data_IF_936181444490
#
_entry.id   IF_936181444490
#
_cell.length_a   1.000
_cell.length_b   1.000
_cell.length_c   1.000
_cell.angle_alpha   90.00
_cell.angle_beta   90.00
_cell.angle_gamma   90.00
#
_symmetry.space_group_name_H-M   'P 1'
#
loop_
_entity.id
_entity.type
_entity.pdbx_description
1 polymer ?
#
# COMPACT_ATOMS: atom_id res chain seq x y z
N UNK A 1 -6.03 13.26 -13.07
CA UNK A 1 -7.44 12.67 -14.02
C UNK A 1 -8.08 11.59 -13.56
N UNK A 2 -6.63 11.02 -14.53
CA UNK A 2 -6.96 9.18 -13.98
C UNK A 2 -7.14 8.99 -12.67
N UNK A 3 -6.28 9.13 -11.43
CA UNK A 3 -6.77 8.93 -10.06
C UNK A 3 -7.95 9.33 -9.97
N UNK A 4 -8.70 10.80 -10.42
CA UNK A 4 -9.61 11.29 -9.44
C UNK A 4 -10.66 10.43 -9.96
N UNK A 5 -10.99 9.83 -11.44
CA UNK A 5 -11.81 8.75 -11.64
C UNK A 5 -12.38 7.56 -10.86
N UNK A 6 -11.25 7.11 -10.63
CA UNK A 6 -11.00 5.84 -9.83
C UNK A 6 -11.57 6.33 -8.23
N UNK A 7 -11.66 7.63 -7.79
CA UNK A 7 -12.27 7.91 -6.35
C UNK A 7 -13.38 8.54 -6.45
N UNK A 8 -13.97 8.44 -7.80
CA UNK A 8 -15.27 8.67 -7.79
C UNK A 8 -15.90 6.89 -8.90
N UNK A 9 -16.11 6.11 -7.78
CA UNK A 9 -15.81 4.53 -8.29
C UNK A 9 -15.93 4.49 -9.67
N UNK A 10 -15.31 5.12 -10.81
CA UNK A 10 -14.97 4.48 -11.74
C UNK A 10 -13.20 3.51 -12.30
N UNK A 11 -13.34 3.01 -11.83
CA UNK A 11 -11.55 1.91 -11.93
C UNK A 11 -11.38 1.87 -13.31
N UNK A 12 -12.34 1.65 -14.38
CA UNK A 12 -12.28 0.94 -15.79
C UNK A 12 -12.12 3.09 -16.60
N UNK A 13 -12.42 4.02 -16.25
CA UNK A 13 -12.01 5.11 -16.45
C UNK A 13 -10.68 5.47 -16.64
N UNK A 14 -10.35 4.97 -15.40
CA UNK A 14 -8.78 4.88 -14.73
C UNK A 14 -8.18 4.57 -15.70
N UNK A 15 -8.73 3.04 -15.90
CA UNK A 15 -7.70 2.36 -16.84
C UNK A 15 -7.42 2.43 -18.35
N UNK A 16 -8.62 2.95 -18.78
CA UNK A 16 -8.83 3.38 -19.96
C UNK A 16 -7.61 5.00 -20.59
N UNK A 17 -7.90 5.73 -19.06
CA UNK A 17 -6.90 6.72 -19.46
C UNK A 17 -5.24 6.43 -19.18
N UNK A 18 -5.03 5.18 -18.36
CA UNK A 18 -3.71 5.00 -18.01
C UNK A 18 -3.05 4.31 -19.10
N UNK A 19 -3.92 3.66 -20.21
CA UNK A 19 -3.50 2.66 -21.34
C UNK A 19 -3.99 3.58 -22.28
N UNK A 20 -3.75 4.65 -22.50
CA UNK A 20 -3.66 5.83 -23.59
C UNK A 20 -2.17 6.21 -24.15
N UNK A 21 -2.32 6.63 -25.43
CA UNK A 21 -1.04 6.32 -25.89
C UNK A 21 -0.26 7.76 -25.94
N UNK A 22 -0.91 8.69 -25.32
CA UNK A 22 -0.62 9.67 -24.81
C UNK A 22 0.48 9.49 -23.56
N UNK A 23 0.30 9.33 -23.29
CA UNK A 23 1.29 7.99 -21.60
C UNK A 23 2.28 7.75 -21.83
N UNK A 24 2.46 7.45 -23.44
CA UNK A 24 3.79 6.87 -23.71
C UNK A 24 4.83 8.52 -23.77
N UNK A 25 4.26 9.78 -24.10
CA UNK A 25 5.21 11.22 -24.23
C UNK A 25 5.15 11.47 -22.87
N UNK A 26 4.20 11.08 -21.70
CA UNK A 26 4.99 11.48 -20.71
C UNK A 26 6.82 11.22 -20.09
N UNK A 27 6.65 12.33 -19.04
CA UNK A 27 8.29 11.74 -18.42
C UNK A 27 8.47 10.65 -17.95
N UNK A 28 9.42 10.18 -17.13
CA UNK A 28 9.38 8.75 -17.29
C UNK A 28 8.77 8.91 -15.26
N UNK A 29 8.73 9.80 -14.95
CA UNK A 29 7.95 10.31 -13.37
C UNK A 29 5.94 10.07 -13.85
N UNK A 30 5.64 10.82 -14.86
CA UNK A 30 4.31 10.72 -15.20
C UNK A 30 3.80 8.93 -15.80
N UNK A 31 4.79 8.59 -16.55
CA UNK A 31 5.03 6.88 -16.87
C UNK A 31 4.28 6.13 -15.33
N UNK A 32 5.32 6.64 -14.80
CA UNK A 32 5.06 5.57 -13.47
C UNK A 32 4.30 6.00 -12.50
N UNK A 33 3.60 6.90 -11.96
CA UNK A 33 2.50 8.03 -11.97
C UNK A 33 0.61 6.72 -12.44
N UNK A 34 0.98 6.93 -13.83
CA UNK A 34 -0.27 6.68 -14.62
C UNK A 34 -0.26 4.86 -14.27
N UNK A 35 0.67 3.65 -13.65
CA UNK A 35 1.42 2.75 -13.89
C UNK A 35 0.61 2.69 -12.32
N UNK A 36 0.91 3.25 -11.38
CA UNK A 36 0.33 3.24 -10.04
C UNK A 36 -1.24 3.78 -10.10
N UNK A 37 -1.57 4.24 -10.82
CA UNK A 37 -3.14 4.77 -10.97
C UNK A 37 -3.59 3.65 -11.02
N UNK A 38 -3.19 2.92 -12.44
CA UNK A 38 -3.93 1.99 -12.95
C UNK A 38 -3.88 0.33 -12.32
N UNK A 39 -2.78 0.20 -11.43
CA UNK A 39 -2.85 -1.06 -10.38
C UNK A 39 -3.59 -0.85 -9.82
N UNK A 40 -4.02 1.12 -9.10
CA UNK A 40 -4.71 0.72 -7.82
C UNK A 40 -5.87 1.02 -8.79
N UNK A 41 -6.80 0.87 -9.60
CA UNK A 41 -8.04 1.00 -11.01
C UNK A 41 -8.09 -0.60 -10.96
N UNK A 42 -7.01 -1.34 -11.09
CA UNK A 42 -7.31 -2.87 -10.84
C UNK A 42 -7.79 -3.37 -9.58
N UNK A 43 -7.13 -3.22 -8.39
CA UNK A 43 -7.17 -3.66 -7.26
C UNK A 43 -9.21 -3.53 -6.61
N UNK A 44 -9.22 -2.00 -6.75
CA UNK A 44 -10.54 -1.96 -6.49
C UNK A 44 -11.71 -3.07 -7.28
N UNK A 45 -11.11 -2.95 -8.44
CA UNK A 45 -11.78 -4.18 -9.64
C UNK A 45 -11.49 -5.94 -9.14
N UNK A 46 -11.06 -5.84 -7.88
CA UNK A 46 -10.32 -7.14 -7.65
C UNK A 46 -9.46 -7.86 -8.59
N UNK A 47 -9.01 -7.06 -9.52
CA UNK A 47 -7.81 -7.92 -10.38
C UNK A 47 -6.43 -7.29 -9.67
N UNK A 48 -6.65 -8.47 -8.63
CA UNK A 48 -4.75 -8.91 -7.93
C UNK A 48 -4.13 -8.96 -8.55
N UNK A 49 -4.30 -9.77 -9.38
CA UNK A 49 -2.54 -10.77 -10.47
C UNK A 49 -2.68 -9.61 -11.73
N UNK A 50 -3.75 -8.93 -12.35
CA UNK A 50 -3.48 -7.61 -13.04
C UNK A 50 -2.78 -6.24 -12.50
N UNK A 51 -3.04 -6.15 -11.16
CA UNK A 51 -2.54 -5.11 -10.54
C UNK A 51 -0.63 -5.48 -10.22
N UNK A 52 -0.42 -6.62 -9.66
CA UNK A 52 0.88 -6.98 -9.53
C UNK A 52 1.98 -6.86 -10.86
N UNK A 53 0.90 -7.72 -11.90
CA UNK A 53 1.58 -7.51 -13.65
C UNK A 53 1.88 -6.24 -13.73
N UNK A 54 1.05 -5.04 -13.42
CA UNK A 54 1.04 -3.93 -13.91
C UNK A 54 1.71 -3.28 -13.37
N UNK A 55 2.34 -3.28 -11.85
CA UNK A 55 3.04 -2.70 -11.52
C UNK A 55 5.13 -3.01 -11.62
N UNK A 56 5.05 -4.16 -11.89
CA UNK A 56 6.33 -4.73 -12.30
C UNK A 56 6.86 -4.09 -13.56
N UNK A 57 7.78 -3.23 -13.43
CA UNK A 57 8.74 -2.57 -14.43
C UNK A 57 10.28 -2.39 -14.20
N UNK A 58 11.25 -2.03 -15.20
CA UNK A 58 12.26 -1.49 -14.89
C UNK A 58 12.57 -0.95 -13.54
N UNK A 59 11.46 0.58 -13.72
CA UNK A 59 11.41 1.48 -12.28
C UNK A 59 11.39 0.39 -10.86
N UNK A 60 10.79 -0.70 -10.92
CA UNK A 60 10.40 -1.19 -9.20
C UNK A 60 11.88 -2.11 -9.29
N UNK A 61 12.56 -2.42 -10.18
CA UNK A 61 13.35 -3.15 -9.89
C UNK A 61 14.86 -2.30 -9.52
N UNK A 62 14.35 -0.56 -9.73
CA UNK A 62 16.24 0.13 -9.82
C UNK A 62 16.42 0.46 -8.67
N UNK A 63 17.76 0.31 -8.21
CA UNK A 63 18.69 0.82 -7.05
C UNK A 63 18.63 2.25 -7.08
N UNK A 64 18.37 3.09 -8.06
CA UNK A 64 18.10 4.49 -7.75
C UNK A 64 17.16 5.33 -7.09
N UNK A 65 17.18 5.91 -6.22
CA UNK A 65 15.76 6.39 -5.23
C UNK A 65 15.93 7.77 -6.11
N UNK A 66 13.98 7.37 -6.25
CA UNK A 66 13.36 8.63 -7.32
C UNK A 66 12.31 9.10 -6.16
N UNK A 67 11.65 10.11 -6.41
CA UNK A 67 10.55 10.50 -6.35
C UNK A 67 9.37 9.86 -5.57
N UNK A 68 9.28 8.87 -6.92
CA UNK A 68 7.94 7.93 -7.06
C UNK A 68 8.84 6.38 -6.30
N UNK A 69 9.92 5.89 -5.66
CA UNK A 69 10.18 4.84 -5.90
C UNK A 69 9.71 3.86 -4.21
N UNK A 70 9.45 4.79 -3.34
CA UNK A 70 8.85 4.40 -2.19
C UNK A 70 7.39 3.78 -2.61
N UNK A 71 6.77 4.87 -3.07
CA UNK A 71 5.33 4.20 -3.46
C UNK A 71 5.13 3.67 -4.29
N UNK A 72 5.66 3.61 -5.22
CA UNK A 72 5.80 1.99 -6.43
C UNK A 72 6.02 0.84 -5.67
N UNK A 73 6.79 0.69 -4.44
CA UNK A 73 7.33 -0.69 -3.99
C UNK A 73 6.19 -0.78 -3.06
N UNK A 74 5.87 0.44 -2.90
CA UNK A 74 5.04 0.22 -1.42
C UNK A 74 3.39 -0.42 -2.24
N UNK A 75 2.91 0.31 -3.31
CA UNK A 75 1.86 0.09 -3.97
C UNK A 75 1.89 -1.86 -4.51
N UNK A 76 3.10 -2.42 -4.80
CA UNK A 76 3.37 -3.24 -5.51
C UNK A 76 3.72 -4.39 -4.31
N UNK A 77 3.98 -4.01 -2.89
CA UNK A 77 3.43 -4.68 -1.58
C UNK A 77 2.13 -4.86 -1.43
N UNK A 78 1.46 -3.86 -1.57
CA UNK A 78 0.16 -3.73 -0.84
C UNK A 78 -0.79 -4.84 -2.21
N UNK A 79 -0.49 -4.51 -3.04
CA UNK A 79 -1.15 -5.73 -3.72
C UNK A 79 -0.87 -7.31 -3.73
N UNK A 80 0.45 -7.68 -3.52
CA UNK A 80 1.26 -8.43 -3.18
C UNK A 80 0.22 -8.96 -2.07
N UNK A 81 0.20 -8.36 -0.96
CA UNK A 81 -0.50 -8.91 0.21
C UNK A 81 -2.45 -8.90 0.06
N UNK A 82 -2.69 -8.19 -0.99
CA UNK A 82 -4.07 -8.32 -0.77
C UNK A 82 -4.09 -9.70 -1.94
N UNK A 83 -3.21 -10.63 -2.64
CA UNK A 83 -2.91 -11.46 -3.04
C UNK A 83 -2.68 -12.61 -2.28
N UNK A 84 -2.77 -12.55 -0.83
CA UNK A 84 -2.14 -13.56 0.22
C UNK A 84 -0.74 -14.06 -0.14
N UNK A 85 -0.19 -12.74 -1.11
CA UNK A 85 1.41 -13.28 -1.24
C UNK A 85 2.21 -12.76 0.48
N UNK A 86 2.19 -12.77 1.47
CA UNK A 86 2.17 -12.03 2.80
C UNK A 86 3.64 -12.10 2.73
N UNK A 87 4.73 -13.43 2.46
CA UNK A 87 6.11 -13.11 2.92
C UNK A 87 6.78 -12.33 1.31
N UNK A 88 6.32 -12.17 0.18
CA UNK A 88 6.59 -11.28 -0.54
C UNK A 88 6.42 -9.73 -0.63
N UNK A 89 5.05 -9.92 0.21
CA UNK A 89 4.61 -8.07 0.44
C UNK A 89 5.94 -7.70 1.39
N UNK A 90 5.83 -8.51 2.52
CA UNK A 90 7.06 -7.83 3.83
C UNK A 90 8.15 -7.40 3.25
N UNK A 91 8.85 -8.09 2.24
CA UNK A 91 10.31 -7.87 1.30
C UNK A 91 9.95 -6.79 0.83
N UNK A 92 8.57 -6.59 0.13
CA UNK A 92 8.85 -4.73 -0.90
C UNK A 92 8.40 -3.68 -0.01
N UNK A 93 7.56 -4.48 1.10
CA UNK A 93 7.44 -3.36 1.99
C UNK A 93 8.93 -2.83 3.13
N UNK A 94 9.77 -3.46 2.87
CA UNK A 94 11.09 -3.40 3.56
C UNK A 94 11.74 -2.23 2.71
N UNK A 95 11.61 -2.73 1.61
CA UNK A 95 12.37 -1.64 0.83
C UNK A 95 11.53 -0.72 0.13
N UNK A 96 10.65 -0.48 0.68
CA UNK A 96 9.80 0.82 0.73
C UNK A 96 10.18 1.44 1.51
N UNK A 97 10.05 1.10 2.66
CA UNK A 97 10.73 1.80 4.14
C UNK A 97 12.19 2.55 3.77
N UNK A 98 13.28 1.53 3.61
CA UNK A 98 14.33 2.03 2.74
C UNK A 98 14.31 3.19 1.69
N UNK A 99 13.41 3.12 0.56
CA UNK A 99 13.52 4.00 -0.05
C UNK A 99 12.92 5.53 -0.08
N UNK A 100 11.63 5.66 1.69
CA UNK A 100 10.87 6.49 2.01
C UNK A 100 11.61 7.38 2.75
N UNK A 101 12.43 8.19 2.35
CA UNK A 101 13.41 8.94 3.28
C UNK A 101 12.39 10.49 4.04
N UNK A 102 11.66 10.76 3.46
CA UNK A 102 10.68 11.60 3.68
C UNK A 102 9.41 11.15 4.84
N UNK A 103 9.26 10.06 4.66
CA UNK A 103 8.40 9.28 5.50
C UNK A 103 7.26 9.80 4.41
N UNK A 104 6.57 9.32 3.28
CA UNK A 104 6.21 9.73 2.25
C UNK A 104 4.48 8.74 2.46
N UNK A 105 5.31 7.60 3.40
CA UNK A 105 4.40 6.04 3.33
C UNK A 105 4.06 5.68 4.76
N UNK A 106 3.09 4.52 5.05
CA UNK A 106 2.84 3.91 6.02
C UNK A 106 3.35 2.76 5.93
N UNK A 107 4.75 2.30 5.01
CA UNK A 107 5.32 1.09 5.25
C UNK A 107 5.67 0.42 6.46
N UNK A 108 6.43 1.50 7.11
CA UNK A 108 6.67 0.96 8.82
C UNK A 108 6.06 0.29 9.57
N UNK A 109 4.64 0.88 9.15
CA UNK A 109 4.06 0.48 10.12
C UNK A 109 3.21 -1.11 9.45
N UNK A 110 2.77 -1.05 8.22
CA UNK A 110 2.39 -1.60 7.33
C UNK A 110 3.57 -3.43 7.81
N UNK A 111 4.95 -3.13 7.81
CA UNK A 111 5.80 -3.86 7.68
C UNK A 111 5.77 -4.57 9.33
N UNK A 112 5.59 -3.79 10.37
CA UNK A 112 5.27 -3.67 11.99
C UNK A 112 4.50 -4.75 11.82
N UNK A 113 2.78 -4.76 11.67
CA UNK A 113 1.78 -5.17 11.70
C UNK A 113 2.08 -6.53 10.92
N UNK A 114 3.00 -6.87 9.61
CA UNK A 114 3.31 -8.07 9.38
C UNK A 114 4.34 -8.95 10.16
N UNK A 115 5.16 -8.17 11.03
CA UNK A 115 5.50 -9.09 12.05
C UNK A 115 5.14 -9.12 13.28
N UNK A 116 3.84 -8.61 13.65
CA UNK A 116 3.15 -8.87 14.89
C UNK A 116 3.39 -8.23 15.81
N UNK A 117 3.68 -6.59 15.24
CA UNK A 117 4.33 -5.81 16.08
C UNK A 117 2.85 -4.95 16.55
N UNK A 118 1.73 -4.97 17.24
CA UNK A 118 0.99 -4.19 17.45
C UNK A 118 1.24 -2.43 18.26
N UNK A 119 0.75 -1.47 17.54
CA UNK A 119 1.39 0.02 18.29
C UNK A 119 0.17 -0.01 18.54
N UNK A 120 0.11 0.09 19.86
CA UNK A 120 -1.07 0.71 21.03
C UNK A 120 -0.97 1.93 21.34
N UNK A 121 -1.79 2.35 21.01
CA UNK A 121 -1.73 4.05 21.31
C UNK A 121 -1.64 4.27 22.83
N UNK A 122 -0.79 4.84 23.66
CA UNK A 122 -0.11 4.83 24.93
C UNK A 122 -0.89 6.00 25.36
N UNK A 123 -2.35 7.06 24.38
CA UNK A 123 -3.11 7.89 25.34
C UNK A 123 -4.18 7.05 25.09
N UNK A 124 -4.36 6.17 25.26
CA UNK A 124 -5.54 5.36 25.40
C UNK A 124 -5.73 4.62 26.70
N UNK A 125 -5.30 5.74 27.57
CA UNK A 125 -5.10 5.49 28.97
C UNK A 125 -6.17 6.27 29.60
N UNK A 126 -7.94 4.97 29.95
CA UNK A 126 -8.93 5.24 30.88
C UNK A 126 -10.35 5.92 30.08
N UNK A 127 -10.80 4.97 29.61
CA UNK A 127 -12.17 4.61 29.75
C UNK A 127 -12.47 3.75 29.70
N UNK A 128 -12.65 3.52 31.16
CA UNK A 128 -13.87 2.42 32.34
C UNK A 128 -14.39 1.03 32.00
N UNK A 129 -14.15 0.11 32.91
CA UNK A 129 -14.82 -1.04 33.02
C UNK A 129 -14.22 -1.97 34.31
N UNK A 130 -14.68 -1.46 35.69
CA UNK A 130 -15.77 -1.54 35.93
C UNK A 130 -16.50 -2.64 36.64
N UNK A 131 -15.44 -3.40 37.46
CA UNK A 131 -16.15 -4.67 38.20
C UNK A 131 -15.50 -5.25 39.57
N UNK A 132 -15.57 -4.35 40.33
CA UNK A 132 -15.37 -5.35 41.86
C UNK A 132 -15.73 -6.28 42.33
N UNK A 133 -15.47 -7.26 42.59
CA UNK A 133 -15.97 -8.42 44.00
C UNK A 133 -17.35 -8.92 43.60
N UNK A 134 -17.10 -10.67 43.57
CA UNK A 134 -17.32 -11.43 44.42
C UNK A 134 -16.22 -12.27 45.27
N UNK A 135 -16.71 -12.59 47.03
CA UNK A 135 -16.40 -13.22 47.38
C UNK A 135 -16.23 -14.76 47.46
N UNK A 136 -15.38 -15.31 47.79
CA UNK A 136 -15.63 -17.03 48.31
C UNK A 136 -14.52 -16.78 50.14
N UNK A 137 -14.92 -17.20 50.56
CA UNK A 137 -14.60 -17.41 52.28
C UNK A 137 -14.48 -18.91 52.04
N UNK A 138 -12.87 -19.70 52.36
CA UNK A 138 -12.38 -20.34 53.21
C UNK A 138 -11.18 -20.11 53.86
N UNK A 139 -10.95 -20.17 55.08
CA UNK A 139 -11.36 -21.11 56.22
C UNK A 139 -10.99 -20.44 57.68
#
# INVERSE_FOLDING_TARGET
>A
MADCERGLGRPEKALDMAGAPEVHKLDKAGQVEMRLVAAGARRDMGQLDAAIVTLQSPELASNSVQPWTARLRYAYADALLAAGRESEAREWFAKAVEADRDGSTDASDRLAELDGVEFVDALAEDEGEGGEASAEEKD
#
